data_IF_094414356480
#
_entry.id   IF_094414356480
#
_cell.length_a   1.000
_cell.length_b   1.000
_cell.length_c   1.000
_cell.angle_alpha   90.00
_cell.angle_beta   90.00
_cell.angle_gamma   90.00
#
_symmetry.space_group_name_H-M   'P 1'
#
loop_
_entity.id
_entity.type
_entity.pdbx_description
1 polymer ?
#
# COMPACT_ATOMS: atom_id res chain seq x y z
N UNK A 1 -1.56 -12.34 4.73
CA UNK A 1 -1.24 -13.49 5.91
C UNK A 1 -1.15 -13.19 7.38
N UNK A 2 -1.40 -13.87 8.07
CA UNK A 2 -1.62 -12.77 9.94
C UNK A 2 -0.24 -13.39 10.63
N UNK A 3 -0.24 -12.31 11.72
CA UNK A 3 0.89 -12.55 12.65
C UNK A 3 0.83 -12.80 13.60
N UNK A 4 1.26 -13.43 14.76
CA UNK A 4 1.46 -13.25 15.94
C UNK A 4 2.40 -12.76 16.71
N UNK A 5 2.50 -11.42 16.54
CA UNK A 5 3.84 -11.25 17.66
C UNK A 5 4.05 -11.69 19.02
N UNK A 6 2.93 -11.83 19.61
CA UNK A 6 3.17 -11.86 21.11
C UNK A 6 2.92 -13.44 21.82
N UNK A 7 2.94 -14.12 20.72
CA UNK A 7 2.74 -15.53 20.84
C UNK A 7 1.39 -16.48 21.81
N UNK A 8 0.60 -15.06 21.96
CA UNK A 8 -0.37 -15.77 22.68
C UNK A 8 -1.52 -15.78 21.69
N UNK A 9 -2.39 -17.06 22.42
CA UNK A 9 -3.99 -17.68 21.60
C UNK A 9 -4.88 -16.13 21.24
N UNK A 10 -4.74 -15.98 19.91
CA UNK A 10 -6.33 -14.94 19.33
C UNK A 10 -5.61 -13.77 19.35
N UNK A 11 -4.28 -13.37 19.37
CA UNK A 11 -3.55 -12.54 19.29
C UNK A 11 -3.11 -11.84 17.72
N UNK A 12 -3.77 -12.59 16.83
CA UNK A 12 -3.61 -12.32 15.31
C UNK A 12 -2.99 -11.29 14.87
N UNK A 13 -2.55 -10.47 14.32
CA UNK A 13 -2.46 -9.17 13.18
C UNK A 13 -2.58 -9.04 12.02
N UNK A 14 -2.91 -8.49 11.07
CA UNK A 14 -2.28 -8.23 9.60
C UNK A 14 -0.80 -7.95 9.62
N UNK A 15 -0.17 -8.85 8.67
CA UNK A 15 1.02 -8.78 8.62
C UNK A 15 1.61 -7.10 7.81
N UNK A 16 0.53 -6.50 7.29
CA UNK A 16 0.88 -4.95 6.52
C UNK A 16 0.59 -3.99 7.76
N UNK A 17 -0.31 -4.24 8.81
CA UNK A 17 -0.30 -3.31 10.22
C UNK A 17 1.35 -3.96 10.88
N UNK A 18 1.26 -5.19 11.08
CA UNK A 18 2.63 -5.64 11.42
C UNK A 18 3.72 -4.66 11.12
N UNK A 19 4.02 -4.68 9.54
CA UNK A 19 5.26 -4.21 8.78
C UNK A 19 4.97 -2.46 9.54
N UNK A 20 3.99 -1.82 9.21
CA UNK A 20 3.72 -0.87 9.85
C UNK A 20 4.22 -0.02 10.60
N UNK A 21 3.78 -1.00 11.92
CA UNK A 21 4.37 -0.74 12.90
C UNK A 21 6.24 -1.09 13.41
N UNK A 22 6.62 -1.86 12.62
CA UNK A 22 7.99 -2.07 12.67
C UNK A 22 8.48 -0.56 11.75
N UNK A 23 8.40 -0.31 10.84
CA UNK A 23 8.52 0.40 10.22
C UNK A 23 8.66 2.25 11.01
N UNK A 24 7.77 1.97 11.57
CA UNK A 24 7.38 3.06 12.80
C UNK A 24 8.48 3.50 13.94
N UNK A 25 8.47 2.02 14.37
CA UNK A 25 9.51 1.81 15.59
C UNK A 25 11.05 2.29 15.16
N UNK A 26 11.61 1.76 13.90
CA UNK A 26 12.51 2.11 12.86
C UNK A 26 12.76 3.41 12.99
N UNK A 27 11.67 4.10 12.66
CA UNK A 27 11.77 5.61 12.19
C UNK A 27 11.99 6.39 13.64
N UNK A 28 11.31 5.94 14.77
CA UNK A 28 11.41 7.03 15.83
C UNK A 28 12.67 6.29 16.61
N UNK A 29 13.44 5.26 16.73
CA UNK A 29 14.31 4.68 17.33
C UNK A 29 15.60 5.52 16.45
N UNK A 30 15.83 4.93 15.39
CA UNK A 30 17.17 5.87 14.56
C UNK A 30 16.79 7.40 13.99
N UNK A 31 15.88 7.87 14.23
CA UNK A 31 15.63 9.09 13.96
C UNK A 31 16.70 10.63 15.29
N UNK A 32 17.82 10.67 14.43
CA UNK A 32 18.41 11.20 15.10
C UNK A 32 17.98 12.56 15.92
N UNK A 33 17.64 12.62 16.92
CA UNK A 33 16.96 13.66 17.53
C UNK A 33 18.12 14.24 18.41
N UNK A 34 17.93 15.90 18.44
CA UNK A 34 18.48 16.58 19.17
C UNK A 34 20.03 17.11 18.31
N UNK A 35 21.21 18.05 19.10
CA UNK A 35 22.27 18.70 18.07
C UNK A 35 23.37 17.66 17.58
N UNK A 36 23.37 15.82 18.01
CA UNK A 36 23.68 15.00 17.32
C UNK A 36 22.61 14.63 16.60
N UNK A 37 22.22 15.57 15.61
CA UNK A 37 21.51 15.07 14.15
C UNK A 37 22.87 15.51 13.31
N UNK A 38 23.25 14.98 13.06
CA UNK A 38 24.69 14.79 12.10
C UNK A 38 24.81 13.47 11.31
N UNK A 39 24.87 13.64 9.65
CA UNK A 39 24.75 12.10 9.27
C UNK A 39 25.87 11.07 9.60
N UNK A 40 26.71 11.77 10.09
CA UNK A 40 27.85 11.23 10.91
C UNK A 40 27.55 10.28 11.95
N UNK A 41 26.64 10.81 13.17
CA UNK A 41 26.10 9.79 14.12
C UNK A 41 25.17 8.78 13.67
N UNK A 42 24.09 9.31 12.34
CA UNK A 42 23.45 8.37 11.74
C UNK A 42 24.02 7.11 11.13
N UNK A 43 25.33 7.70 10.29
CA UNK A 43 26.53 6.60 9.84
C UNK A 43 26.99 5.37 10.78
N UNK A 44 27.53 6.15 11.78
CA UNK A 44 28.21 5.33 12.90
C UNK A 44 27.82 4.47 14.36
N UNK A 45 26.41 4.95 14.56
CA UNK A 45 25.84 4.45 15.38
C UNK A 45 24.36 3.37 15.00
N UNK A 46 23.99 4.08 13.72
CA UNK A 46 22.56 3.45 13.15
C UNK A 46 22.97 1.91 12.56
N UNK A 47 23.98 1.93 11.47
CA UNK A 47 24.83 1.05 10.69
C UNK A 47 25.92 -0.14 11.64
N UNK A 48 26.08 0.34 12.64
CA UNK A 48 26.55 -0.64 13.67
C UNK A 48 25.79 -1.64 14.35
N UNK A 49 23.98 -1.15 14.60
CA UNK A 49 23.03 -1.29 15.29
C UNK A 49 22.52 -2.45 14.33
N UNK A 50 22.70 -2.49 13.04
CA UNK A 50 22.03 -3.18 11.98
C UNK A 50 22.50 -4.45 11.81
N UNK A 51 24.37 -4.60 11.72
CA UNK A 51 24.35 -5.96 12.17
C UNK A 51 24.39 -6.80 13.02
N UNK A 52 24.20 -5.98 14.18
CA UNK A 52 24.17 -6.30 15.22
C UNK A 52 23.04 -7.47 15.70
N UNK A 53 21.48 -6.44 14.68
CA UNK A 53 19.98 -7.03 14.71
C UNK A 53 20.39 -8.05 13.60
N UNK A 54 20.75 -8.01 12.54
CA UNK A 54 21.14 -9.21 11.51
C UNK A 54 21.23 -10.30 12.15
N UNK A 55 22.66 -10.37 13.58
CA UNK A 55 23.16 -11.37 14.09
C UNK A 55 22.07 -12.20 14.75
N UNK A 56 21.43 -10.89 15.87
CA UNK A 56 20.46 -11.19 16.48
C UNK A 56 19.25 -12.27 15.72
N UNK A 57 18.53 -11.58 14.72
CA UNK A 57 18.01 -12.26 13.52
C UNK A 57 17.77 -13.90 13.62
N UNK A 58 19.46 -13.60 12.84
CA UNK A 58 20.09 -15.08 12.47
C UNK A 58 20.08 -15.83 13.61
N UNK A 59 20.95 -15.47 14.74
CA UNK A 59 20.55 -16.78 15.56
C UNK A 59 19.11 -16.79 16.29
N UNK A 60 18.31 -16.09 16.46
CA UNK A 60 16.97 -16.19 16.56
C UNK A 60 15.99 -17.55 15.79
N UNK A 61 16.27 -17.41 14.34
CA UNK A 61 16.10 -17.94 13.09
C UNK A 61 16.53 -19.54 13.36
N UNK A 62 17.65 -19.60 13.72
CA UNK A 62 18.22 -20.93 14.29
C UNK A 62 17.85 -21.53 15.55
N UNK A 63 17.49 -20.80 16.55
CA UNK A 63 17.22 -21.58 17.64
C UNK A 63 15.53 -21.73 17.47
N UNK A 64 14.64 -21.08 16.40
CA UNK A 64 13.40 -21.39 16.42
C UNK A 64 12.98 -22.70 15.31
N UNK A 65 14.26 -23.09 14.46
CA UNK A 65 14.37 -23.97 13.79
C UNK A 65 13.30 -23.01 12.20
N UNK A 66 13.46 -21.83 11.90
CA UNK A 66 12.53 -21.25 11.14
C UNK A 66 13.66 -20.75 10.21
N UNK A 67 13.52 -21.94 9.22
CA UNK A 67 14.17 -21.79 8.01
C UNK A 67 14.47 -20.21 7.43
N UNK A 68 15.71 -19.45 7.50
CA UNK A 68 16.04 -18.34 6.58
C UNK A 68 15.20 -19.11 5.61
N UNK A 69 14.59 -17.32 4.82
CA UNK A 69 13.63 -17.21 3.66
C UNK A 69 14.87 -17.56 2.63
N UNK A 70 14.42 -18.59 2.13
CA UNK A 70 15.42 -19.57 0.90
C UNK A 70 16.11 -18.37 0.29
N UNK A 71 17.28 -18.33 0.16
CA UNK A 71 18.12 -17.78 -1.06
C UNK A 71 17.77 -18.18 -2.46
N UNK A 72 17.27 -19.38 -2.82
CA UNK A 72 16.52 -19.22 -3.65
C UNK A 72 15.07 -18.76 -3.89
N UNK A 73 14.46 -17.60 -4.79
CA UNK A 73 13.26 -17.29 -4.47
C UNK A 73 13.00 -18.16 -5.31
N UNK A 74 12.22 -19.33 -4.91
CA UNK A 74 10.80 -20.21 -6.01
C UNK A 74 10.02 -19.11 -6.46
N UNK A 75 9.80 -19.09 -7.88
CA UNK A 75 8.78 -17.80 -8.83
C UNK A 75 7.45 -18.11 -8.00
N UNK A 76 6.22 -17.49 -7.36
CA UNK A 76 5.33 -17.46 -6.77
C UNK A 76 4.17 -18.14 -7.97
N UNK A 77 4.12 -19.35 -7.95
CA UNK A 77 3.31 -20.11 -8.85
C UNK A 77 1.30 -19.63 -8.28
N UNK A 78 0.87 -18.74 -9.19
CA UNK A 78 -0.74 -18.57 -8.72
C UNK A 78 -1.08 -19.76 -9.59
N UNK A 79 -1.03 -20.69 -9.84
CA UNK A 79 -1.17 -21.92 -10.15
C UNK A 79 -1.36 -22.97 -9.55
N UNK A 80 -0.19 -23.12 -8.75
CA UNK A 80 0.12 -24.24 -7.43
C UNK A 80 -0.33 -23.45 -6.33
N UNK A 81 -0.77 -22.17 -6.03
CA UNK A 81 -0.92 -21.87 -4.81
C UNK A 81 -2.53 -22.11 -4.71
N UNK A 82 -3.49 -21.59 -5.62
CA UNK A 82 -4.71 -22.02 -5.72
C UNK A 82 -5.32 -23.10 -5.86
N UNK A 83 -4.51 -23.89 -6.53
CA UNK A 83 -4.64 -25.92 -6.09
C UNK A 83 -4.62 -26.14 -4.78
N UNK A 84 -3.32 -25.75 -4.13
CA UNK A 84 -2.72 -25.91 -2.59
C UNK A 84 -4.10 -25.81 -1.99
N UNK A 85 -4.71 -24.32 -2.06
CA UNK A 85 -5.50 -23.91 -1.22
C UNK A 85 -7.24 -24.18 -1.41
N UNK A 86 -7.30 -24.92 -2.60
CA UNK A 86 -8.31 -25.62 -2.96
C UNK A 86 -8.41 -27.23 -2.52
N UNK A 87 -7.32 -28.05 -2.12
CA UNK A 87 -7.13 -28.85 -2.01
C UNK A 87 -7.27 -28.88 -0.21
N UNK A 88 -6.60 -28.04 -0.07
CA UNK A 88 -6.62 -27.63 1.96
C UNK A 88 -8.41 -27.59 1.98
N UNK A 89 -8.95 -26.66 1.51
CA UNK A 89 -10.15 -26.36 1.34
C UNK A 89 -11.49 -27.42 1.54
N UNK A 90 -11.05 -28.76 0.29
CA UNK A 90 -11.34 -29.83 -0.17
C UNK A 90 -11.24 -30.66 1.06
N UNK A 91 -10.49 -31.24 1.46
CA UNK A 91 -9.96 -31.55 2.78
C UNK A 91 -10.50 -31.48 3.96
N UNK A 92 -10.56 -30.14 4.25
CA UNK A 92 -11.41 -29.64 5.92
C UNK A 92 -13.13 -29.35 5.63
N UNK A 93 -13.42 -30.12 4.17
CA UNK A 93 -15.25 -29.94 3.98
C UNK A 93 -15.89 -28.70 3.55
N UNK A 94 -15.11 -27.51 3.38
CA UNK A 94 -15.30 -26.76 3.42
C UNK A 94 -16.45 -26.37 1.49
N UNK A 95 -15.15 -26.72 1.08
CA UNK A 95 -15.68 -27.21 -0.53
C UNK A 95 -16.68 -27.66 -0.21
N UNK A 96 -17.82 -28.46 0.32
CA UNK A 96 -18.84 -29.37 -0.13
C UNK A 96 -19.56 -28.61 -1.50
N UNK A 97 -19.97 -28.97 -2.12
CA UNK A 97 -20.81 -29.18 -3.54
C UNK A 97 -22.23 -28.77 -2.56
N UNK A 98 -22.23 -27.35 -2.62
CA UNK A 98 -23.86 -27.04 -2.16
C UNK A 98 -24.58 -27.50 -3.59
N UNK A 99 -25.61 -28.37 -2.93
CA UNK A 99 -26.50 -28.82 -3.88
C UNK A 99 -27.06 -27.15 -4.52
N UNK A 100 -26.80 -27.04 -6.02
CA UNK A 100 -26.61 -25.95 -7.13
C UNK A 100 -28.18 -25.67 -6.74
N UNK A 101 -27.85 -24.42 -5.59
CA UNK A 101 -29.10 -23.67 -5.66
C UNK A 101 -29.68 -23.39 -6.95
N UNK A 102 -30.91 -23.48 -7.43
CA UNK A 102 -31.23 -22.96 -8.77
C UNK A 102 -31.65 -21.15 -8.10
N UNK A 103 -30.37 -20.47 -8.37
CA UNK A 103 -29.99 -19.36 -7.82
C UNK A 103 -30.55 -18.60 -9.48
N UNK A 104 -31.74 -17.47 -9.55
CA UNK A 104 -32.29 -17.00 -10.60
C UNK A 104 -31.03 -16.32 -11.46
N UNK A 105 -30.97 -16.46 -12.55
CA UNK A 105 -29.58 -16.04 -13.41
C UNK A 105 -29.46 -14.22 -12.94
N UNK A 106 -28.26 -14.35 -11.97
CA UNK A 106 -27.92 -13.15 -11.38
C UNK A 106 -28.18 -11.81 -12.39
N UNK A 107 -28.93 -11.17 -11.87
CA UNK A 107 -29.51 -9.62 -12.20
C UNK A 107 -28.49 -9.07 -12.95
N UNK A 108 -28.06 -8.75 -14.02
CA UNK A 108 -27.29 -7.99 -14.75
C UNK A 108 -26.28 -6.76 -13.93
N UNK A 109 -25.32 -6.75 -13.51
CA UNK A 109 -25.09 -6.01 -12.97
C UNK A 109 -25.06 -4.49 -13.40
N UNK A 110 -24.95 -4.02 -12.90
CA UNK A 110 -25.02 -2.36 -13.82
C UNK A 110 -23.31 -1.75 -14.14
N UNK A 111 -23.02 -1.26 -15.01
CA UNK A 111 -21.85 -0.90 -15.34
C UNK A 111 -21.86 0.12 -14.65
N UNK A 112 -21.62 0.73 -13.45
CA UNK A 112 -20.88 1.75 -12.55
C UNK A 112 -20.33 3.21 -12.92
N UNK A 113 -18.88 2.48 -13.62
CA UNK A 113 -18.28 2.97 -14.35
C UNK A 113 -18.73 3.65 -15.64
N UNK A 114 -19.30 3.35 -16.56
CA UNK A 114 -20.19 4.25 -17.39
C UNK A 114 -21.12 4.96 -16.89
N UNK A 115 -21.94 4.48 -15.96
CA UNK A 115 -22.99 5.55 -14.85
C UNK A 115 -22.71 6.68 -14.02
N UNK A 116 -21.04 6.28 -13.72
CA UNK A 116 -20.72 6.95 -13.31
C UNK A 116 -20.09 8.39 -14.05
N UNK A 117 -19.77 8.22 -15.02
CA UNK A 117 -18.91 8.69 -16.18
C UNK A 117 -19.92 9.57 -16.89
N UNK A 118 -21.13 9.19 -17.24
CA UNK A 118 -22.40 10.06 -17.78
C UNK A 118 -22.87 11.37 -16.49
N UNK A 119 -22.92 10.91 -15.29
CA UNK A 119 -23.47 11.64 -14.08
C UNK A 119 -22.56 12.51 -13.97
N UNK A 120 -20.91 12.25 -14.01
CA UNK A 120 -20.14 13.44 -13.66
C UNK A 120 -19.88 14.62 -14.70
N UNK A 121 -20.29 13.98 -16.25
CA UNK A 121 -19.96 14.62 -17.43
C UNK A 121 -21.52 15.96 -17.52
N UNK A 122 -22.77 15.61 -16.88
CA UNK A 122 -23.61 15.99 -16.67
C UNK A 122 -23.74 17.12 -15.44
N UNK A 123 -22.92 16.97 -14.16
CA UNK A 123 -23.63 17.47 -13.03
C UNK A 123 -22.26 19.02 -13.38
N UNK A 124 -23.13 19.70 -12.10
CA UNK A 124 -22.76 21.13 -11.81
C UNK A 124 -21.13 21.18 -11.99
N UNK A 125 -20.33 19.95 -11.64
CA UNK A 125 -18.76 19.90 -11.60
C UNK A 125 -18.15 20.02 -12.73
N UNK A 126 -19.03 19.48 -14.16
CA UNK A 126 -18.27 19.66 -15.39
C UNK A 126 -18.66 21.02 -16.28
N UNK A 127 -19.86 21.42 -15.30
CA UNK A 127 -20.12 22.89 -15.79
C UNK A 127 -19.47 23.71 -15.11
N UNK A 128 -18.77 23.88 -14.11
CA UNK A 128 -17.53 24.57 -13.44
C UNK A 128 -16.65 24.14 -13.74
N UNK A 129 -15.79 23.05 -14.00
CA UNK A 129 -14.74 23.11 -15.03
C UNK A 129 -14.78 23.85 -16.31
N UNK A 130 -15.54 23.81 -17.27
CA UNK A 130 -15.57 24.16 -18.66
C UNK A 130 -15.85 26.02 -18.52
N UNK A 131 -16.58 26.40 -17.32
CA UNK A 131 -15.96 27.71 -16.87
C UNK A 131 -14.97 28.21 -16.36
N UNK A 132 -13.90 27.53 -15.61
CA UNK A 132 -12.65 27.68 -15.83
C UNK A 132 -11.67 27.75 -16.44
N UNK A 133 -12.04 27.05 -17.30
CA UNK A 133 -11.62 26.98 -18.87
C UNK A 133 -11.33 28.45 -20.13
N UNK A 134 -12.37 28.54 -19.42
CA UNK A 134 -13.16 30.18 -19.86
C UNK A 134 -12.30 31.03 -19.69
N UNK A 135 -11.68 31.46 -18.41
CA UNK A 135 -11.24 31.96 -17.71
C UNK A 135 -9.73 32.15 -17.66
N UNK A 136 -8.94 31.40 -18.23
CA UNK A 136 -7.58 31.34 -18.20
C UNK A 136 -7.30 32.00 -20.16
N UNK A 137 -7.99 32.08 -20.75
CA UNK A 137 -8.17 32.66 -22.10
C UNK A 137 -8.37 34.29 -22.24
N UNK A 138 -8.39 35.03 -21.34
CA UNK A 138 -8.49 36.50 -20.95
C UNK A 138 -7.29 37.01 -20.42
N UNK A 139 -6.65 36.61 -19.83
CA UNK A 139 -5.32 37.44 -19.27
C UNK A 139 -4.13 37.40 -19.95
N UNK A 140 -3.93 37.43 -21.47
CA UNK A 140 -2.48 37.58 -22.42
C UNK A 140 -2.84 38.91 -23.24
N UNK A 141 -3.34 39.45 -23.43
CA UNK A 141 -3.74 40.53 -24.06
C UNK A 141 -3.63 42.02 -23.76
N UNK A 142 -3.89 42.31 -22.14
CA UNK A 142 -3.81 43.31 -21.29
C UNK A 142 -2.58 44.04 -20.95
N UNK A 143 -1.24 43.32 -20.90
CA UNK A 143 -0.27 43.88 -19.99
C UNK A 143 0.51 44.49 -21.10
N UNK A 144 0.43 44.44 -23.09
CA UNK A 144 1.61 45.77 -23.49
C UNK A 144 1.48 46.95 -23.76
N UNK A 145 -0.06 47.54 -23.14
CA UNK A 145 -0.72 48.68 -23.18
C UNK A 145 0.22 49.78 -22.31
N UNK A 146 0.58 49.35 -21.49
CA UNK A 146 0.82 50.34 -19.86
C UNK A 146 2.37 50.72 -19.98
N UNK A 147 2.90 50.66 -20.96
CA UNK A 147 4.67 50.60 -20.40
C UNK A 147 5.10 52.21 -21.36
N UNK A 148 4.45 53.10 -21.64
CA UNK A 148 4.76 54.31 -22.74
C UNK A 148 4.65 55.47 -22.06
N UNK A 149 3.93 56.00 -20.48
CA UNK A 149 3.62 57.06 -19.71
C UNK A 149 4.24 57.63 -18.90
N UNK A 150 5.28 57.18 -17.91
CA UNK A 150 6.24 58.19 -17.17
C UNK A 150 7.60 57.65 -17.83
N UNK A 151 8.04 58.96 -19.19
CA UNK A 151 9.11 59.34 -18.79
C UNK A 151 9.21 60.57 -19.41
N UNK A 152 8.78 61.72 -18.45
CA UNK A 152 9.45 63.09 -18.59
C UNK A 152 9.42 64.14 -17.45
#
# INVERSE_FOLDING_TARGET
>A
MLVNPKGIPQAWMPTDMYQEIINFLLKATHAAKGPNASWDYLREQISTNVEIFQTIARNFEREIETKYNSTAHKKPSTKEDVELVRDNLQFCGILWASKQDTRPSPSVVVDLQTVGAHKMAESAIACFLRKSDSYDTVDMEEVEANDHVVAE
#
